data_IF_062269988454
#
_entry.id   IF_062269988454
#
_cell.length_a   1.000
_cell.length_b   1.000
_cell.length_c   1.000
_cell.angle_alpha   90.00
_cell.angle_beta   90.00
_cell.angle_gamma   90.00
#
_symmetry.space_group_name_H-M   'P 1'
#
loop_
_entity.id
_entity.type
_entity.pdbx_description
1 polymer ?
#
# COMPACT_ATOMS: atom_id res chain seq x y z
N UNK A 1 51.17 41.63 -7.58
CA UNK A 1 49.69 42.21 -6.74
C UNK A 1 49.11 40.15 -6.91
N UNK A 2 49.83 39.89 -5.64
CA UNK A 2 49.76 38.04 -5.47
C UNK A 2 48.95 38.25 -3.91
N UNK A 3 48.29 38.05 -4.48
CA UNK A 3 46.97 37.59 -3.41
C UNK A 3 47.26 36.45 -2.63
N UNK A 4 48.16 36.06 -1.29
CA UNK A 4 48.08 34.43 -0.22
C UNK A 4 46.66 34.75 0.07
N UNK A 5 46.56 33.09 -0.14
CA UNK A 5 45.16 32.44 0.81
C UNK A 5 45.82 31.88 1.37
N UNK A 6 45.13 31.91 3.09
CA UNK A 6 45.73 31.34 4.41
C UNK A 6 45.76 30.24 4.33
N UNK A 7 46.64 28.76 3.94
CA UNK A 7 46.44 28.19 5.04
C UNK A 7 45.99 27.57 6.37
N UNK A 8 44.76 27.16 6.11
CA UNK A 8 44.09 26.27 7.45
C UNK A 8 44.03 24.84 7.36
N UNK A 9 44.64 24.11 8.21
CA UNK A 9 44.56 22.60 8.80
C UNK A 9 43.54 22.82 9.94
N UNK A 10 42.92 22.11 9.99
CA UNK A 10 42.27 21.36 11.33
C UNK A 10 41.39 20.31 10.91
N UNK A 11 41.64 18.71 11.03
CA UNK A 11 41.20 17.50 11.60
C UNK A 11 39.74 17.57 12.02
N UNK A 12 38.69 17.37 11.57
CA UNK A 12 37.53 17.36 12.37
C UNK A 12 37.59 15.39 11.17
N UNK A 13 37.63 14.50 11.99
CA UNK A 13 37.43 13.24 11.80
C UNK A 13 36.10 12.61 11.62
N UNK A 14 35.97 12.88 10.26
CA UNK A 14 34.22 12.15 10.11
C UNK A 14 35.04 10.79 9.72
N UNK A 15 34.48 9.62 10.32
CA UNK A 15 35.06 8.25 10.01
C UNK A 15 34.05 7.80 8.94
N UNK A 16 34.24 8.21 7.78
CA UNK A 16 33.30 7.79 6.53
C UNK A 16 34.40 6.45 6.10
N UNK A 17 35.52 6.14 7.24
CA UNK A 17 36.17 5.14 6.92
C UNK A 17 35.34 3.44 7.22
N UNK A 18 34.26 3.34 5.98
CA UNK A 18 33.94 1.54 6.21
C UNK A 18 33.01 1.52 4.82
N UNK A 19 33.27 2.41 3.70
CA UNK A 19 32.33 1.90 2.08
C UNK A 19 33.53 2.62 1.50
N UNK A 20 34.84 1.74 0.88
CA UNK A 20 35.65 2.23 -0.20
C UNK A 20 35.01 2.28 -1.81
N UNK A 21 36.05 2.90 -2.58
CA UNK A 21 35.51 3.42 -3.63
C UNK A 21 36.65 2.25 -4.58
N UNK A 22 35.38 1.95 -5.18
CA UNK A 22 36.00 0.78 -6.55
C UNK A 22 35.24 -0.07 -7.31
N UNK A 23 34.51 0.81 -7.87
CA UNK A 23 33.32 -0.07 -8.76
C UNK A 23 32.78 -1.51 -9.13
N UNK A 24 32.02 -1.79 -7.94
CA UNK A 24 31.72 -2.47 -7.73
C UNK A 24 29.90 -2.90 -8.46
N UNK A 25 30.28 -3.32 -10.02
CA UNK A 25 28.50 -3.48 -10.38
C UNK A 25 28.92 -4.90 -9.27
N UNK A 26 27.40 -5.11 -9.01
CA UNK A 26 27.04 -6.42 -8.19
C UNK A 26 27.26 -7.61 -9.44
N UNK A 27 27.48 -8.45 -9.75
CA UNK A 27 27.93 -9.34 -10.79
C UNK A 27 26.81 -10.14 -10.31
N UNK A 28 25.67 -10.60 -11.33
CA UNK A 28 24.34 -11.40 -11.18
C UNK A 28 24.27 -11.99 -9.88
N UNK A 29 23.60 -10.79 -8.68
CA UNK A 29 23.19 -11.39 -7.27
C UNK A 29 22.84 -12.50 -7.38
N UNK A 30 23.78 -13.76 -7.09
CA UNK A 30 23.23 -15.31 -7.22
C UNK A 30 22.22 -15.36 -5.87
N UNK A 31 21.19 -16.23 -6.08
CA UNK A 31 20.34 -16.79 -5.32
C UNK A 31 20.43 -17.23 -4.32
N UNK A 32 21.18 -17.53 -3.59
CA UNK A 32 22.24 -17.70 -2.17
C UNK A 32 21.92 -16.30 -1.71
N UNK A 33 22.23 -15.38 -2.22
CA UNK A 33 22.55 -14.08 -1.43
C UNK A 33 21.39 -13.56 -1.00
N UNK A 34 19.60 -13.91 -1.67
CA UNK A 34 18.49 -13.67 -0.95
C UNK A 34 18.25 -14.53 0.25
N UNK A 35 18.61 -15.66 0.11
CA UNK A 35 18.25 -17.26 0.80
C UNK A 35 17.89 -16.61 2.44
N UNK A 36 18.80 -15.89 3.09
CA UNK A 36 18.52 -15.82 4.40
C UNK A 36 17.30 -14.47 4.23
N UNK A 37 17.24 -14.08 3.75
CA UNK A 37 16.12 -12.70 3.45
C UNK A 37 14.80 -13.62 2.95
N UNK A 38 14.57 -14.12 2.33
CA UNK A 38 13.39 -14.37 1.79
C UNK A 38 12.99 -15.49 3.37
N UNK A 39 14.08 -16.70 3.85
CA UNK A 39 14.00 -17.15 5.06
C UNK A 39 13.64 -16.15 6.03
N UNK A 40 13.93 -15.02 6.30
CA UNK A 40 13.28 -13.98 7.47
C UNK A 40 11.44 -13.51 6.85
N UNK A 41 11.77 -13.16 5.48
CA UNK A 41 10.51 -12.74 5.25
C UNK A 41 9.15 -13.53 4.90
N UNK A 42 9.39 -15.39 4.69
CA UNK A 42 8.73 -16.35 5.15
C UNK A 42 8.31 -16.60 5.88
N UNK A 43 9.16 -16.47 7.35
CA UNK A 43 9.37 -16.62 8.81
C UNK A 43 8.15 -14.96 8.92
N UNK A 44 7.94 -14.15 8.71
CA UNK A 44 7.61 -12.90 8.74
C UNK A 44 6.01 -13.27 8.49
N UNK A 45 5.88 -13.71 7.13
CA UNK A 45 4.70 -13.88 6.46
C UNK A 45 3.49 -14.87 7.20
N UNK A 46 4.24 -15.88 7.53
CA UNK A 46 3.91 -17.42 8.40
C UNK A 46 3.26 -16.68 9.64
N UNK A 47 3.73 -15.99 10.20
CA UNK A 47 3.50 -15.41 11.80
C UNK A 47 2.06 -14.45 11.22
N UNK A 48 1.99 -13.01 10.17
CA UNK A 48 1.07 -12.43 10.08
C UNK A 48 -0.55 -13.17 9.44
N UNK A 49 0.08 -14.52 8.36
CA UNK A 49 -0.63 -15.57 8.16
C UNK A 49 -2.51 -15.79 8.80
N UNK A 50 -2.23 -16.08 10.71
CA UNK A 50 -3.21 -15.86 11.25
C UNK A 50 -3.95 -14.67 11.90
N UNK A 51 -3.42 -13.03 11.90
CA UNK A 51 -4.27 -12.54 11.80
C UNK A 51 -5.31 -12.10 10.86
N UNK A 52 -6.40 -12.18 11.63
CA UNK A 52 -7.29 -11.81 10.43
C UNK A 52 -7.88 -10.38 10.41
N UNK A 53 -8.08 -9.65 11.46
CA UNK A 53 -8.20 -7.81 11.73
C UNK A 53 -7.18 -7.32 11.16
N UNK A 54 -6.68 -6.08 11.32
CA UNK A 54 -6.62 -5.05 10.69
C UNK A 54 -5.29 -4.79 12.06
N UNK A 55 -4.45 -5.38 12.34
CA UNK A 55 -3.31 -5.09 13.98
C UNK A 55 -3.23 -4.07 14.07
N UNK A 56 -2.62 -3.34 15.82
CA UNK A 56 -2.52 -1.63 15.64
C UNK A 56 -1.10 -2.09 15.29
N UNK A 57 -0.02 -1.13 15.23
CA UNK A 57 1.42 -0.94 15.26
C UNK A 57 2.43 -1.49 16.15
N UNK A 58 1.38 -1.20 17.52
CA UNK A 58 2.36 -2.26 18.56
C UNK A 58 2.50 -4.01 18.51
N UNK A 59 1.01 -4.00 18.08
CA UNK A 59 0.61 -5.20 17.57
C UNK A 59 1.73 -6.01 16.71
N UNK A 60 2.36 -5.11 15.77
CA UNK A 60 2.85 -5.50 14.19
C UNK A 60 4.43 -5.73 14.96
N UNK A 61 4.82 -4.63 16.04
CA UNK A 61 5.97 -4.40 16.67
C UNK A 61 6.51 -5.88 17.50
N UNK A 62 5.43 -6.34 17.81
CA UNK A 62 5.25 -7.46 18.67
C UNK A 62 5.54 -8.53 18.08
N UNK A 63 5.07 -8.94 16.84
CA UNK A 63 5.21 -10.18 15.90
C UNK A 63 6.43 -10.00 15.29
N UNK A 64 6.86 -8.16 14.85
CA UNK A 64 8.60 -8.36 14.02
C UNK A 64 9.41 -9.26 15.30
N UNK A 65 9.39 -8.52 16.61
CA UNK A 65 9.61 -8.63 18.17
C UNK A 65 9.91 -10.86 18.27
N UNK A 66 8.68 -11.35 17.95
CA UNK A 66 8.50 -12.62 17.94
C UNK A 66 9.21 -13.27 16.82
N UNK A 67 9.57 -12.07 15.66
CA UNK A 67 10.15 -13.17 14.80
C UNK A 67 11.64 -12.87 14.91
N UNK A 68 12.19 -12.42 16.04
CA UNK A 68 13.32 -12.23 16.07
C UNK A 68 14.05 -10.95 15.16
N UNK A 69 13.07 -9.92 15.17
CA UNK A 69 13.48 -8.44 14.69
C UNK A 69 13.52 -7.88 16.36
N UNK A 70 14.91 -6.98 15.92
CA UNK A 70 15.58 -6.05 16.84
C UNK A 70 15.16 -4.65 16.62
N UNK A 71 14.14 -3.95 17.75
CA UNK A 71 13.83 -2.64 17.59
C UNK A 71 15.29 -2.07 17.57
N UNK A 72 15.64 -1.04 16.32
CA UNK A 72 16.45 -0.15 16.03
C UNK A 72 16.09 1.32 17.18
N UNK A 73 14.60 1.71 16.47
CA UNK A 73 13.92 3.01 16.80
C UNK A 73 12.23 2.96 16.74
N UNK A 74 11.67 3.37 17.35
CA UNK A 74 10.33 3.36 17.03
C UNK A 74 9.78 3.19 15.85
N UNK A 75 9.01 2.06 15.08
CA UNK A 75 8.82 1.73 13.79
C UNK A 75 9.73 1.32 13.19
N UNK A 76 11.01 1.07 13.43
CA UNK A 76 11.88 0.53 12.58
C UNK A 76 12.53 -0.66 13.39
N UNK A 77 13.19 -1.62 12.97
CA UNK A 77 13.55 -2.94 12.95
C UNK A 77 14.67 -3.26 12.04
N UNK A 78 15.54 -4.28 12.83
CA UNK A 78 16.48 -4.82 12.01
C UNK A 78 16.78 -6.11 12.58
N UNK A 79 17.48 -7.51 11.31
CA UNK A 79 17.65 -8.55 11.58
C UNK A 79 18.91 -9.20 10.18
N UNK A 80 19.65 -9.37 10.84
CA UNK A 80 20.33 -10.10 9.48
C UNK A 80 21.08 -9.33 8.44
N UNK A 81 20.93 -7.82 8.95
CA UNK A 81 21.42 -6.83 8.30
C UNK A 81 20.45 -6.18 7.32
N UNK A 82 19.22 -6.85 7.06
CA UNK A 82 17.88 -6.29 6.77
C UNK A 82 17.37 -5.03 7.79
N UNK A 83 16.39 -4.29 7.08
CA UNK A 83 15.63 -3.09 7.40
C UNK A 83 14.43 -3.84 7.26
N UNK A 84 13.35 -3.61 8.19
CA UNK A 84 11.84 -3.02 8.42
C UNK A 84 10.86 -1.96 9.12
N UNK A 85 10.23 -1.38 8.12
CA UNK A 85 9.36 -0.81 8.88
C UNK A 85 8.30 -0.52 9.06
N UNK A 86 7.50 -0.46 10.27
CA UNK A 86 5.76 -0.55 10.14
C UNK A 86 5.31 0.77 10.07
N UNK A 87 4.07 0.29 8.94
CA UNK A 87 3.36 1.25 8.85
C UNK A 87 2.00 1.34 9.12
N UNK A 88 1.42 2.07 10.08
CA UNK A 88 0.11 2.20 10.28
C UNK A 88 -0.61 3.84 10.91
N UNK A 89 -1.49 3.38 9.28
CA UNK A 89 -2.73 4.46 9.41
C UNK A 89 -3.88 4.35 8.82
N UNK A 90 -4.99 5.27 9.53
CA UNK A 90 -6.55 4.64 9.06
C UNK A 90 -6.19 3.55 8.12
N UNK A 91 -7.32 2.64 8.59
CA UNK A 91 -7.59 1.20 7.86
C UNK A 91 -5.98 0.91 6.89
N UNK A 92 -5.19 1.12 7.16
CA UNK A 92 -3.97 0.21 6.42
C UNK A 92 -2.71 0.19 7.55
N UNK A 93 -2.45 -0.84 7.25
CA UNK A 93 -1.09 -1.62 8.27
C UNK A 93 -0.27 -2.48 7.23
N UNK A 94 1.14 -1.91 7.22
CA UNK A 94 1.93 -2.79 6.73
C UNK A 94 3.31 -2.93 6.83
N UNK A 95 4.26 -4.00 6.74
CA UNK A 95 5.99 -4.36 7.09
C UNK A 95 6.57 -4.09 5.62
N UNK A 96 7.28 -3.27 5.81
CA UNK A 96 8.21 -3.07 4.45
C UNK A 96 9.68 -3.43 4.97
N UNK A 97 9.79 -4.28 3.87
CA UNK A 97 11.66 -5.37 4.30
C UNK A 97 12.36 -4.75 2.89
N UNK A 98 13.18 -3.93 3.52
CA UNK A 98 14.13 -3.40 2.25
C UNK A 98 14.82 -5.17 2.09
N UNK A 99 15.19 -5.60 0.87
CA UNK A 99 16.02 -7.02 0.68
C UNK A 99 17.44 -6.73 0.17
N UNK A 100 17.45 -5.22 -0.96
CA UNK A 100 18.55 -5.57 -1.23
C UNK A 100 18.47 -3.59 -2.05
N UNK A 101 19.55 -2.93 -2.50
CA UNK A 101 19.98 -1.62 -2.70
C UNK A 101 20.41 -1.65 -3.53
N UNK A 102 20.09 -1.23 -5.34
CA UNK A 102 21.06 -1.17 -6.50
C UNK A 102 21.56 -0.29 -6.54
N UNK A 103 21.56 0.70 -5.64
CA UNK A 103 22.16 2.15 -6.05
C UNK A 103 21.25 3.17 -6.47
N UNK A 104 21.54 4.28 -6.68
CA UNK A 104 20.53 5.13 -7.39
C UNK A 104 21.65 5.42 -8.47
N UNK A 105 20.56 5.52 -9.97
CA UNK A 105 20.76 5.20 -11.04
C UNK A 105 21.74 7.17 -11.42
N UNK A 106 21.66 7.99 -10.38
CA UNK A 106 22.01 9.63 -11.25
C UNK A 106 23.61 8.98 -10.49
N UNK A 107 24.16 8.11 -9.44
CA UNK A 107 25.11 8.18 -8.50
C UNK A 107 26.42 7.16 -9.24
N UNK A 108 25.87 6.94 -10.41
CA UNK A 108 26.55 5.70 -11.39
C UNK A 108 27.51 6.54 -11.79
N UNK A 109 28.70 5.87 -11.75
CA UNK A 109 30.03 7.02 -12.32
C UNK A 109 30.39 6.75 -14.02
N UNK A 110 29.84 7.53 -14.66
CA UNK A 110 29.77 8.03 -15.89
C UNK A 110 30.59 7.81 -16.52
N UNK A 111 31.97 8.38 -16.13
CA UNK A 111 33.21 8.96 -16.65
C UNK A 111 33.64 8.31 -17.35
N UNK A 112 33.55 6.92 -16.92
CA UNK A 112 34.41 5.67 -18.11
C UNK A 112 33.78 5.53 -19.49
N UNK A 113 32.10 5.92 -19.74
CA UNK A 113 31.59 5.60 -20.59
C UNK A 113 31.09 7.08 -22.28
N UNK A 114 31.67 6.27 -22.90
CA UNK A 114 31.23 7.63 -23.66
C UNK A 114 29.88 7.81 -24.30
N UNK A 115 29.01 9.06 -24.49
CA UNK A 115 28.36 9.76 -24.90
C UNK A 115 26.53 9.07 -23.94
N UNK A 116 25.66 9.80 -23.99
CA UNK A 116 24.41 9.68 -23.33
C UNK A 116 23.42 8.50 -24.09
N UNK A 117 24.17 7.34 -24.42
CA UNK A 117 23.61 5.89 -25.05
C UNK A 117 23.88 4.87 -23.59
N UNK A 118 25.03 5.18 -23.02
CA UNK A 118 25.48 4.15 -22.13
C UNK A 118 25.06 4.73 -20.66
N UNK A 119 24.54 6.10 -20.22
CA UNK A 119 23.88 6.67 -19.09
C UNK A 119 22.78 5.30 -19.11
N UNK A 120 21.83 5.57 -19.96
CA UNK A 120 19.84 5.17 -20.42
C UNK A 120 20.38 3.39 -20.23
N UNK A 121 21.87 3.21 -20.61
CA UNK A 121 21.63 1.69 -20.78
C UNK A 121 22.16 1.53 -19.36
N UNK A 122 22.95 1.50 -18.93
CA UNK A 122 23.50 1.32 -17.32
C UNK A 122 22.40 1.60 -16.42
N UNK A 123 21.65 2.63 -16.78
CA UNK A 123 20.36 3.00 -15.97
C UNK A 123 19.21 1.58 -15.89
N UNK A 124 19.15 1.26 -17.69
CA UNK A 124 18.43 0.70 -17.88
C UNK A 124 18.61 -0.99 -17.16
N UNK A 125 19.80 -1.44 -17.33
CA UNK A 125 20.54 -2.80 -16.78
C UNK A 125 20.22 -2.53 -15.07
N UNK A 126 20.34 -1.51 -14.71
CA UNK A 126 19.82 -1.96 -12.89
C UNK A 126 18.53 -2.03 -12.56
N UNK A 127 17.19 -1.64 -13.53
CA UNK A 127 15.87 -1.73 -14.02
C UNK A 127 15.74 -3.13 -13.87
N UNK A 128 16.51 -3.83 -15.02
CA UNK A 128 16.09 -5.48 -14.99
C UNK A 128 16.81 -6.10 -14.49
N UNK A 129 17.76 -5.65 -13.36
CA UNK A 129 18.94 -6.64 -12.48
C UNK A 129 17.96 -6.10 -11.28
N UNK A 130 17.14 -5.92 -10.92
CA UNK A 130 16.31 -5.70 -9.97
C UNK A 130 14.94 -6.42 -10.13
N UNK A 131 14.47 -6.16 -11.60
CA UNK A 131 13.27 -7.24 -11.89
C UNK A 131 13.39 -8.47 -11.57
N UNK A 132 14.84 -8.75 -11.97
CA UNK A 132 15.01 -10.26 -11.88
C UNK A 132 15.26 -11.32 -10.91
N UNK A 133 15.66 -9.96 -9.94
CA UNK A 133 15.59 -10.31 -8.67
C UNK A 133 14.32 -10.11 -7.97
N UNK A 134 13.48 -9.49 -7.84
CA UNK A 134 11.90 -9.47 -7.46
C UNK A 134 11.38 -10.50 -8.19
N UNK A 135 11.63 -11.08 -9.51
CA UNK A 135 10.89 -12.64 -9.78
C UNK A 135 11.50 -13.73 -8.90
N UNK A 136 12.66 -13.84 -8.23
CA UNK A 136 13.99 -14.66 -8.37
C UNK A 136 13.18 -14.57 -6.19
N UNK A 137 13.44 -13.88 -5.78
CA UNK A 137 12.63 -13.49 -4.15
C UNK A 137 11.16 -14.23 -4.54
N UNK A 138 10.39 -13.25 -5.07
CA UNK A 138 8.85 -14.32 -5.39
C UNK A 138 9.21 -15.32 -5.68
N UNK A 139 9.68 -16.05 -6.49
CA UNK A 139 9.76 -18.01 -6.71
C UNK A 139 10.55 -18.45 -5.03
N UNK A 140 11.72 -17.67 -4.67
CA UNK A 140 11.22 -18.22 -3.87
C UNK A 140 10.90 -18.31 -1.79
N UNK A 141 9.96 -17.20 -2.31
CA UNK A 141 9.05 -16.84 -0.98
C UNK A 141 8.01 -18.40 -0.92
N UNK A 142 7.69 -18.98 -2.07
CA UNK A 142 6.76 -20.04 -2.43
C UNK A 142 5.27 -19.46 -1.75
N UNK A 143 5.07 -18.30 -1.99
CA UNK A 143 3.67 -17.98 -1.69
C UNK A 143 2.61 -18.25 -2.91
N UNK A 144 1.21 -18.51 -2.75
CA UNK A 144 0.19 -18.55 -3.27
C UNK A 144 0.57 -17.24 -4.25
N UNK A 145 -0.02 -17.04 -5.46
CA UNK A 145 -0.64 -15.67 -5.81
C UNK A 145 -1.65 -15.24 -5.22
N UNK A 146 -1.61 -13.94 -5.24
CA UNK A 146 -2.71 -13.18 -4.80
C UNK A 146 -3.95 -13.08 -5.51
N UNK A 147 -5.11 -12.53 -4.87
CA UNK A 147 -6.21 -12.16 -5.62
C UNK A 147 -6.17 -10.68 -6.25
N UNK A 148 -6.83 -10.46 -7.31
CA UNK A 148 -6.30 -8.86 -8.32
C UNK A 148 -6.53 -7.85 -7.16
N UNK A 149 -7.43 -8.15 -6.17
CA UNK A 149 -8.37 -6.95 -5.34
C UNK A 149 -7.80 -7.21 -3.72
N UNK A 150 -6.41 -7.66 -3.86
CA UNK A 150 -5.07 -7.96 -3.03
C UNK A 150 -4.52 -6.75 -2.74
N UNK A 151 -4.60 -5.90 -2.03
CA UNK A 151 -4.37 -4.73 -1.39
C UNK A 151 -4.81 -3.75 -2.57
N UNK A 152 -5.51 -2.73 -2.61
CA UNK A 152 -5.93 -1.84 -3.51
C UNK A 152 -5.10 -1.00 -3.57
N UNK A 153 -3.19 -1.18 -4.16
CA UNK A 153 -2.28 -0.78 -4.73
C UNK A 153 -2.24 0.45 -6.22
N UNK A 154 -3.02 1.74 -6.00
CA UNK A 154 -2.56 2.12 -7.47
C UNK A 154 -1.00 2.70 -6.86
N UNK A 155 -0.54 2.43 -5.62
CA UNK A 155 0.67 3.13 -4.97
C UNK A 155 1.80 3.28 -6.46
N UNK A 156 2.40 4.37 -6.55
CA UNK A 156 3.33 4.52 -7.44
C UNK A 156 4.43 4.00 -7.61
N UNK A 157 4.52 2.61 -7.16
CA UNK A 157 5.16 1.37 -7.73
C UNK A 157 5.34 0.72 -8.63
N UNK A 158 6.14 0.55 -9.56
CA UNK A 158 6.31 0.11 -11.02
C UNK A 158 5.85 -1.96 -10.81
N UNK A 159 6.43 -2.42 -12.18
CA UNK A 159 6.02 -3.65 -11.92
C UNK A 159 6.27 -4.48 -10.48
N UNK A 160 5.17 -5.05 -9.99
CA UNK A 160 5.32 -6.21 -8.40
C UNK A 160 4.81 -7.40 -9.13
N UNK A 161 4.88 -8.44 -8.00
CA UNK A 161 4.36 -9.62 -7.90
C UNK A 161 3.44 -9.37 -6.39
N UNK A 162 2.41 -10.06 -7.21
CA UNK A 162 1.50 -10.27 -5.64
C UNK A 162 0.92 -11.20 -5.27
N UNK A 163 1.45 -11.93 -4.14
CA UNK A 163 1.45 -12.88 -3.24
C UNK A 163 0.70 -13.11 -2.18
N UNK A 164 -0.15 -13.92 -1.45
CA UNK A 164 -0.82 -14.27 -0.97
C UNK A 164 -0.44 -15.06 0.38
N UNK A 165 -1.04 -14.70 2.17
CA UNK A 165 -0.72 -14.97 3.41
C UNK A 165 -1.67 -14.76 4.10
N UNK A 166 -2.58 -15.89 3.80
CA UNK A 166 -3.77 -16.43 4.57
C UNK A 166 -4.63 -14.08 4.26
N UNK A 167 -4.75 -13.31 5.54
CA UNK A 167 -4.87 -12.26 4.71
C UNK A 167 -4.58 -11.08 4.84
N UNK A 168 -3.35 -11.24 4.68
CA UNK A 168 -1.95 -10.60 3.79
C UNK A 168 -1.31 -11.00 2.77
N UNK A 169 -1.29 -9.63 2.11
CA UNK A 169 -0.65 -9.75 0.57
C UNK A 169 0.72 -8.99 0.70
N UNK A 170 1.59 -9.88 0.21
CA UNK A 170 2.66 -10.01 -0.15
C UNK A 170 3.57 -9.20 -1.17
N UNK A 171 3.69 -8.17 -1.50
CA UNK A 171 4.46 -7.57 -3.03
C UNK A 171 5.55 -7.72 -2.97
N UNK A 172 6.29 -8.20 -3.82
CA UNK A 172 7.53 -8.07 -4.26
C UNK A 172 7.51 -7.11 -4.87
N UNK A 173 8.34 -6.03 -4.75
CA UNK A 173 8.53 -4.53 -5.94
C UNK A 173 9.52 -4.15 -5.66
N UNK A 174 10.15 -3.56 -6.59
CA UNK A 174 10.91 -2.88 -7.15
C UNK A 174 10.69 -1.21 -6.48
N UNK A 175 11.02 -0.40 -5.94
CA UNK A 175 10.60 0.73 -5.07
C UNK A 175 11.88 1.99 -6.02
N UNK A 176 11.33 2.89 -6.33
CA UNK A 176 12.03 4.06 -6.57
C UNK A 176 11.51 5.47 -5.99
N UNK A 177 11.83 6.26 -5.24
CA UNK A 177 11.06 7.27 -4.81
C UNK A 177 11.05 8.29 -5.68
N UNK A 178 11.70 8.60 -6.67
CA UNK A 178 12.22 9.93 -7.44
C UNK A 178 13.63 9.63 -8.18
N UNK A 179 14.16 10.29 -8.91
CA UNK A 179 15.16 10.52 -9.94
C UNK A 179 16.41 10.09 -9.07
N UNK A 180 16.16 10.81 -8.01
CA UNK A 180 17.62 11.01 -7.45
C UNK A 180 17.47 9.93 -5.96
N UNK A 181 16.80 9.27 -6.05
CA UNK A 181 16.68 7.91 -5.09
C UNK A 181 16.91 6.68 -5.29
N UNK A 182 17.30 6.17 -4.94
CA UNK A 182 17.87 4.29 -5.22
C UNK A 182 16.42 3.36 -5.57
N UNK A 183 17.17 2.64 -5.98
CA UNK A 183 16.60 1.64 -6.59
C UNK A 183 16.64 0.41 -5.47
N UNK A 184 15.40 0.58 -4.52
CA UNK A 184 15.29 -0.63 -3.62
C UNK A 184 14.54 -1.52 -3.90
N UNK A 185 15.14 -3.29 -4.12
CA UNK A 185 14.28 -4.02 -3.93
C UNK A 185 13.47 -4.49 -2.40
N UNK A 186 12.23 -3.72 -2.44
CA UNK A 186 10.94 -4.28 -1.26
C UNK A 186 10.29 -5.24 -1.17
N UNK A 187 10.50 -5.74 -0.11
CA UNK A 187 8.46 -6.40 0.25
C UNK A 187 7.77 -6.08 1.24
N UNK A 188 6.48 -5.79 1.00
CA UNK A 188 5.92 -4.69 1.38
C UNK A 188 4.71 -6.18 2.21
N UNK A 189 4.74 -6.01 3.37
CA UNK A 189 3.63 -7.27 4.18
C UNK A 189 2.32 -6.32 4.40
N UNK A 190 1.32 -5.91 3.22
CA UNK A 190 0.20 -5.70 3.59
C UNK A 190 -1.65 -6.45 3.70
N UNK A 191 -1.95 -5.58 5.06
CA UNK A 191 -3.22 -6.66 5.15
C UNK A 191 -4.14 -5.98 4.54
N UNK A 192 -4.99 -7.28 3.90
CA UNK A 192 -6.40 -7.48 2.90
C UNK A 192 -5.82 -7.87 1.44
N UNK A 193 -5.54 -9.17 1.54
CA UNK A 193 -4.83 -9.98 0.62
C UNK A 193 -6.71 -10.74 0.34
N UNK A 194 -7.62 -10.78 1.86
CA UNK A 194 -8.81 -11.96 1.40
C UNK A 194 -10.14 -10.95 2.14
N UNK A 195 -10.33 -9.64 1.12
CA UNK A 195 -10.93 -8.37 1.82
C UNK A 195 -12.46 -8.93 1.61
N UNK A 196 -12.72 -9.63 0.39
CA UNK A 196 -13.89 -10.29 -0.06
C UNK A 196 -14.46 -11.46 0.91
N UNK A 197 -13.54 -12.51 1.56
CA UNK A 197 -13.89 -13.32 2.41
C UNK A 197 -14.24 -12.89 4.14
N UNK A 198 -13.05 -12.17 4.43
CA UNK A 198 -13.47 -11.18 5.58
C UNK A 198 -14.47 -10.83 5.88
N UNK A 199 -15.40 -9.70 4.80
CA UNK A 199 -16.70 -8.94 4.46
C UNK A 199 -17.52 -10.04 4.55
N UNK A 200 -17.52 -11.17 3.77
CA UNK A 200 -18.62 -11.79 4.46
C UNK A 200 -18.62 -13.06 5.57
N UNK A 201 -17.66 -12.67 6.29
CA UNK A 201 -17.58 -13.67 7.92
C UNK A 201 -18.61 -12.69 8.28
N UNK A 202 -18.35 -10.85 7.81
CA UNK A 202 -18.08 -10.06 9.17
C UNK A 202 -20.17 -9.75 9.02
N UNK A 203 -20.03 -9.57 7.60
CA UNK A 203 -21.63 -9.05 6.96
C UNK A 203 -22.30 -9.70 6.30
N UNK A 204 -22.12 -10.97 6.40
CA UNK A 204 -22.99 -12.38 5.65
C UNK A 204 -22.72 -12.49 4.29
N UNK A 205 -22.63 -13.57 3.74
CA UNK A 205 -22.69 -14.11 2.49
C UNK A 205 -22.70 -13.30 1.64
N UNK A 206 -22.11 -12.80 0.31
CA UNK A 206 -23.13 -12.07 -0.93
C UNK A 206 -24.47 -12.48 -1.17
N UNK A 207 -25.66 -11.78 -1.56
CA UNK A 207 -27.00 -12.38 -2.00
C UNK A 207 -26.41 -12.23 -3.66
N UNK A 208 -25.67 -12.49 -3.90
CA UNK A 208 -25.76 -13.02 -5.66
C UNK A 208 -24.81 -12.13 -6.14
N UNK A 209 -25.22 -12.77 -8.00
CA UNK A 209 -24.47 -11.55 -9.14
C UNK A 209 -25.63 -10.21 -9.49
N UNK A 210 -25.58 -9.39 -9.02
CA UNK A 210 -26.12 -8.42 -9.63
C UNK A 210 -25.35 -7.76 -10.71
N UNK A 211 -25.92 -8.16 -12.64
CA UNK A 211 -25.34 -7.47 -13.48
C UNK A 211 -25.29 -5.92 -13.34
N UNK A 212 -24.53 -5.13 -13.50
CA UNK A 212 -24.15 -3.41 -13.60
C UNK A 212 -23.71 -3.61 -15.45
N UNK A 213 -24.19 -2.20 -16.01
CA UNK A 213 -23.64 -2.16 -17.41
C UNK A 213 -22.16 -1.22 -17.14
N UNK A 214 -21.09 -1.21 -16.59
CA UNK A 214 -20.10 -0.80 -16.32
C UNK A 214 -19.66 0.56 -17.06
N UNK A 215 -20.18 -0.06 -18.27
CA UNK A 215 -19.50 0.73 -19.94
C UNK A 215 -20.80 2.00 -19.62
N UNK A 216 -21.89 1.60 -19.71
CA UNK A 216 -22.79 2.54 -19.32
C UNK A 216 -22.54 3.81 -18.47
N UNK A 217 -22.33 3.84 -16.79
CA UNK A 217 -22.46 3.72 -16.24
C UNK A 217 -20.70 4.95 -16.49
N UNK A 218 -19.79 4.34 -15.79
CA UNK A 218 -18.58 5.16 -16.63
C UNK A 218 -18.77 6.22 -17.30
N UNK A 219 -19.61 5.65 -18.68
CA UNK A 219 -19.66 7.18 -19.85
C UNK A 219 -20.65 8.17 -18.93
N UNK A 220 -21.18 7.90 -18.20
CA UNK A 220 -22.48 8.82 -17.33
C UNK A 220 -21.44 9.53 -16.60
N UNK A 221 -21.03 8.70 -15.54
CA UNK A 221 -19.81 9.75 -14.64
C UNK A 221 -18.90 10.06 -15.09
N UNK A 222 -18.37 9.90 -16.29
CA UNK A 222 -16.80 10.26 -17.00
C UNK A 222 -15.68 9.97 -16.29
N UNK A 223 -16.05 9.21 -15.65
CA UNK A 223 -14.52 8.24 -14.92
C UNK A 223 -14.67 6.97 -15.06
N UNK A 224 -13.47 6.15 -15.13
CA UNK A 224 -13.95 4.74 -14.53
C UNK A 224 -13.56 4.89 -13.15
N UNK A 225 -14.46 3.22 -12.97
CA UNK A 225 -15.00 2.87 -11.46
C UNK A 225 -14.03 2.07 -10.30
N UNK A 226 -13.69 2.55 -9.61
CA UNK A 226 -12.72 1.96 -8.51
C UNK A 226 -13.25 0.44 -8.35
N UNK A 227 -12.45 -1.09 -8.53
CA UNK A 227 -12.49 -1.94 -9.04
C UNK A 227 -13.50 -2.44 -8.10
N UNK A 228 -13.02 -2.69 -6.67
CA UNK A 228 -13.51 -2.53 -5.47
C UNK A 228 -14.98 -1.75 -5.10
N UNK A 229 -15.55 -1.10 -5.20
CA UNK A 229 -16.73 -0.52 -5.82
C UNK A 229 -17.16 -1.15 -6.78
N UNK A 230 -16.55 -1.71 -8.07
CA UNK A 230 -17.46 -2.70 -8.89
C UNK A 230 -17.67 -4.09 -7.99
N UNK A 231 -16.41 -4.55 -7.58
CA UNK A 231 -16.43 -6.03 -6.87
C UNK A 231 -17.60 -5.93 -5.98
N UNK A 232 -18.12 -4.97 -5.04
CA UNK A 232 -18.75 -4.48 -3.97
C UNK A 232 -20.25 -4.67 -4.48
N UNK A 233 -20.84 -4.07 -5.69
CA UNK A 233 -21.68 -3.66 -6.29
C UNK A 233 -22.23 -5.31 -7.06
N UNK A 234 -21.70 -5.53 -7.83
CA UNK A 234 -21.77 -7.35 -7.98
C UNK A 234 -22.32 -8.15 -7.38
N UNK A 235 -21.44 -7.88 -6.33
CA UNK A 235 -21.81 -9.67 -5.07
C UNK A 235 -22.38 -9.03 -4.20
N UNK A 236 -22.55 -7.66 -3.19
CA UNK A 236 -23.41 -7.15 -2.54
C UNK A 236 -25.02 -6.62 -3.20
N UNK A 237 -24.74 -6.13 -4.31
CA UNK A 237 -25.60 -5.35 -4.89
C UNK A 237 -25.53 -3.42 -3.74
N UNK A 238 -26.81 -2.47 -4.38
CA UNK A 238 -27.44 -1.55 -3.84
C UNK A 238 -27.81 -2.45 -1.91
N UNK A 239 -27.22 -1.84 -1.08
CA UNK A 239 -28.06 -1.70 0.42
C UNK A 239 -27.35 -1.05 0.89
N UNK A 240 -27.16 -1.72 2.35
CA UNK A 240 -27.03 -0.99 3.95
C UNK A 240 -26.08 -2.05 4.56
N UNK A 241 -24.63 -1.90 5.19
CA UNK A 241 -24.04 -2.67 6.05
C UNK A 241 -24.85 -2.15 7.85
N UNK A 242 -24.95 -3.17 8.35
CA UNK A 242 -25.36 -2.59 9.57
C UNK A 242 -26.86 -1.94 9.80
N UNK A 243 -27.77 -1.66 8.75
CA UNK A 243 -28.63 -0.43 8.90
C UNK A 243 -27.85 1.25 9.11
N UNK A 244 -26.69 0.95 8.96
CA UNK A 244 -26.18 2.79 9.25
C UNK A 244 -25.51 3.00 7.43
N UNK A 245 -24.59 1.96 7.00
CA UNK A 245 -23.33 2.41 5.76
C UNK A 245 -24.24 1.93 4.51
N UNK A 246 -24.80 2.80 3.95
CA UNK A 246 -25.48 2.24 3.06
C UNK A 246 -24.54 2.59 1.42
N UNK A 247 -24.56 1.82 0.90
CA UNK A 247 -23.81 1.84 -0.69
C UNK A 247 -24.81 2.39 -1.76
N UNK A 248 -24.33 3.26 -2.54
CA UNK A 248 -24.94 3.98 -3.48
C UNK A 248 -25.28 3.46 -4.69
N UNK A 249 -26.60 3.23 -5.60
CA UNK A 249 -26.38 2.32 -6.28
C UNK A 249 -25.65 3.13 -7.68
N UNK A 250 -25.47 2.02 -8.57
CA UNK A 250 -24.38 3.14 -9.70
C UNK A 250 -25.33 3.93 -10.35
N UNK A 251 -26.93 3.54 -10.96
CA UNK A 251 -27.74 4.69 -11.56
C UNK A 251 -27.83 5.87 -10.58
N UNK A 252 -27.41 6.07 -9.23
CA UNK A 252 -27.42 7.18 -8.34
C UNK A 252 -26.26 8.06 -8.62
N UNK A 253 -25.31 7.42 -8.79
CA UNK A 253 -24.05 8.11 -8.89
C UNK A 253 -23.86 9.73 -9.91
N UNK A 254 -23.48 10.77 -8.40
CA UNK A 254 -23.47 11.81 -9.22
C UNK A 254 -21.81 11.53 -10.22
N UNK A 255 -21.80 12.72 -11.10
CA UNK A 255 -20.39 12.89 -11.16
C UNK A 255 -19.54 13.36 -10.09
N UNK A 256 -17.85 13.12 -10.49
CA UNK A 256 -16.73 13.33 -9.58
C UNK A 256 -17.00 14.62 -9.36
N UNK A 257 -16.68 15.09 -7.86
CA UNK A 257 -16.93 16.50 -7.21
C UNK A 257 -15.64 16.80 -7.17
N UNK A 258 -15.02 17.96 -7.84
CA UNK A 258 -13.99 18.53 -7.40
C UNK A 258 -13.59 19.48 -6.16
N UNK A 259 -12.96 18.99 -5.52
CA UNK A 259 -12.72 19.95 -4.37
C UNK A 259 -11.09 19.92 -3.30
N UNK A 260 -10.24 20.51 -2.59
CA UNK A 260 -9.67 20.41 -1.68
C UNK A 260 -9.73 18.88 -1.11
N UNK A 261 -8.70 18.37 -0.76
CA UNK A 261 -8.76 16.70 -0.19
C UNK A 261 -8.43 17.29 1.12
N UNK A 262 -7.18 17.93 1.50
CA UNK A 262 -7.03 19.05 2.47
C UNK A 262 -7.17 20.36 2.77
N UNK A 263 -7.21 20.76 3.93
CA UNK A 263 -6.97 22.27 4.49
C UNK A 263 -5.71 22.90 3.71
N UNK A 264 -5.16 21.87 3.25
CA UNK A 264 -3.07 22.57 3.04
C UNK A 264 -3.80 22.59 1.26
N UNK A 265 -4.98 22.21 0.37
CA UNK A 265 -4.88 22.55 -0.78
C UNK A 265 -4.12 21.53 -1.80
N UNK A 266 -4.07 20.01 -1.84
CA UNK A 266 -4.05 19.41 -3.04
C UNK A 266 -5.77 19.07 -3.10
N UNK A 267 -5.34 19.37 -4.85
CA UNK A 267 -7.55 19.70 -5.67
C UNK A 267 -7.55 17.76 -5.98
N UNK A 268 -8.61 17.37 -5.72
CA UNK A 268 -8.59 16.34 -6.45
C UNK A 268 -10.41 15.88 -6.61
N UNK A 269 -10.33 15.16 -7.60
CA UNK A 269 -11.56 14.45 -7.72
C UNK A 269 -12.07 13.46 -6.56
N UNK A 270 -13.51 13.85 -6.00
CA UNK A 270 -14.11 12.70 -5.44
C UNK A 270 -15.44 12.37 -5.98
N UNK A 271 -16.09 10.80 -5.57
CA UNK A 271 -17.20 10.31 -5.95
C UNK A 271 -17.69 9.71 -4.78
N UNK A 272 -18.84 10.20 -4.60
CA UNK A 272 -19.29 9.54 -3.49
C UNK A 272 -19.88 8.20 -3.65
N UNK A 273 -19.36 7.27 -2.94
CA UNK A 273 -20.02 5.79 -2.94
C UNK A 273 -20.68 5.56 -1.79
N UNK A 274 -21.06 6.23 -0.80
CA UNK A 274 -21.62 5.75 0.06
C UNK A 274 -22.10 6.75 0.58
N UNK A 275 -22.92 6.16 1.77
CA UNK A 275 -24.21 7.53 2.22
C UNK A 275 -24.70 7.37 3.97
N UNK A 276 -24.80 8.02 4.20
CA UNK A 276 -25.70 7.01 6.69
C UNK A 276 -26.52 8.37 6.46
N UNK A 277 -27.54 7.87 7.33
CA UNK A 277 -28.69 8.67 7.79
C UNK A 277 -28.43 10.23 8.53
N UNK A 278 -27.24 9.83 9.20
CA UNK A 278 -26.45 11.46 9.68
C UNK A 278 -25.42 12.43 8.36
N UNK A 279 -26.09 12.29 7.44
CA UNK A 279 -25.15 12.88 6.30
C UNK A 279 -24.24 13.03 6.12
N UNK A 280 -23.71 11.55 6.76
CA UNK A 280 -21.87 11.19 6.31
C UNK A 280 -21.95 10.65 5.06
N UNK A 281 -20.71 11.25 4.02
CA UNK A 281 -20.57 10.59 2.97
C UNK A 281 -19.07 10.17 3.06
N UNK A 282 -18.98 8.80 2.09
CA UNK A 282 -17.48 8.10 1.86
C UNK A 282 -17.41 8.11 0.34
N UNK A 283 -16.60 9.12 -0.09
CA UNK A 283 -15.80 8.94 -1.44
C UNK A 283 -15.19 8.90 -1.79
N UNK A 284 -15.03 7.72 -3.05
CA UNK A 284 -13.68 7.42 -3.36
C UNK A 284 -12.45 8.93 -3.94
N UNK A 285 -11.81 8.91 -3.65
CA UNK A 285 -10.76 9.71 -4.21
C UNK A 285 -10.27 9.33 -5.74
N UNK A 286 -10.10 10.18 -6.31
CA UNK A 286 -10.04 9.70 -8.01
C UNK A 286 -8.76 10.10 -8.35
N UNK A 287 -7.74 9.67 -7.93
CA UNK A 287 -6.49 9.87 -7.70
C UNK A 287 -5.31 8.37 -8.44
N UNK A 288 -4.96 9.28 -9.68
CA UNK A 288 -4.68 7.87 -10.07
C UNK A 288 -3.22 6.97 -9.15
N UNK A 289 -2.44 7.79 -8.72
CA UNK A 289 -1.52 7.44 -7.97
C UNK A 289 -1.81 6.97 -5.75
N UNK A 290 -3.18 7.56 -5.84
CA UNK A 290 -3.44 6.68 -4.23
C UNK A 290 -4.81 6.38 -4.54
N UNK A 291 -4.70 5.38 -3.77
CA UNK A 291 -6.16 4.73 -3.42
C UNK A 291 -6.18 5.08 -1.63
N UNK A 292 -7.44 6.12 -1.51
CA UNK A 292 -7.87 6.48 -0.02
C UNK A 292 -9.17 6.59 -0.54
N UNK A 293 -10.06 7.09 0.60
CA UNK A 293 -11.46 7.77 0.53
C UNK A 293 -11.38 8.79 1.48
N UNK A 294 -12.36 9.32 0.95
CA UNK A 294 -12.34 10.91 2.00
C UNK A 294 -14.10 11.15 2.73
N UNK A 295 -13.60 10.62 4.20
CA UNK A 295 -15.23 10.59 4.78
C UNK A 295 -15.17 11.97 4.90
N UNK A 296 -16.67 12.95 4.42
CA UNK A 296 -16.86 13.92 4.56
C UNK A 296 -18.26 14.01 5.55
N UNK A 297 -18.51 14.57 6.72
CA UNK A 297 -19.66 14.67 7.91
C UNK A 297 -19.89 16.10 8.38
N UNK A 298 -20.94 16.82 8.21
CA UNK A 298 -21.86 18.39 8.85
C UNK A 298 -20.86 18.46 10.03
N UNK A 299 -20.34 19.78 9.94
CA UNK A 299 -20.05 20.02 11.09
C UNK A 299 -18.24 19.59 11.46
N UNK A 300 -17.84 18.80 11.04
CA UNK A 300 -16.40 17.75 11.05
C UNK A 300 -15.73 18.65 10.35
N UNK A 301 -14.47 18.50 10.57
CA UNK A 301 -13.74 18.04 9.52
C UNK A 301 -13.50 17.08 8.29
N UNK A 302 -13.54 17.24 7.04
CA UNK A 302 -13.19 15.98 6.29
C UNK A 302 -11.94 15.10 7.22
N UNK A 303 -12.03 14.08 6.53
CA UNK A 303 -10.76 12.79 7.11
C UNK A 303 -10.78 12.05 5.62
N UNK A 304 -9.32 12.03 5.30
CA UNK A 304 -8.83 11.13 4.48
C UNK A 304 -8.45 9.94 5.16
N UNK A 305 -8.75 8.50 4.67
CA UNK A 305 -8.48 7.17 5.18
C UNK A 305 -7.48 6.56 4.03
N UNK A 306 -6.66 5.49 4.21
CA UNK A 306 -5.99 4.88 3.33
C UNK A 306 -6.79 3.95 2.91
N UNK A 307 -6.99 3.51 1.55
CA UNK A 307 -7.23 1.78 1.32
C UNK A 307 -8.69 2.33 0.26
N UNK A 308 -8.99 1.09 -0.01
CA UNK A 308 -10.25 1.42 -0.87
C UNK A 308 -11.45 0.72 -0.42
N UNK A 309 -12.85 1.17 -1.42
CA UNK A 309 -14.18 0.58 -0.05
C UNK A 309 -14.35 -0.19 0.10
N UNK A 310 -13.71 -1.54 -0.12
CA UNK A 310 -14.04 -3.11 -0.17
C UNK A 310 -13.17 -3.21 1.50
N UNK A 311 -12.00 -2.51 1.70
CA UNK A 311 -11.38 -2.64 2.87
C UNK A 311 -11.67 -1.83 4.32
N UNK A 312 -12.56 -0.77 3.20
CA UNK A 312 -13.17 0.36 4.65
C UNK A 312 -14.57 -0.46 5.50
N UNK A 313 -14.98 -0.81 5.30
CA UNK A 313 -16.30 -1.41 5.58
C UNK A 313 -15.95 -3.02 6.47
N UNK A 314 -14.64 -3.85 6.24
CA UNK A 314 -13.65 -4.37 6.94
C UNK A 314 -13.68 -4.18 8.39
N UNK A 315 -12.60 -2.98 7.73
CA UNK A 315 -12.01 -2.18 8.91
C UNK A 315 -12.99 -1.67 10.11
N UNK A 316 -14.26 -1.28 9.34
CA UNK A 316 -15.01 -0.87 9.92
C UNK A 316 -16.03 -1.76 10.93
N UNK A 317 -16.52 -3.06 10.87
CA UNK A 317 -17.33 -3.89 11.14
C UNK A 317 -16.98 -4.92 11.53
N UNK A 318 -15.24 -4.81 11.58
CA UNK A 318 -15.13 -6.00 12.70
C UNK A 318 -14.19 -5.30 14.06
N UNK A 319 -14.61 -3.76 13.86
CA UNK A 319 -14.13 -2.64 15.03
C UNK A 319 -12.62 -2.64 15.56
N UNK A 320 -11.99 -2.97 14.45
CA UNK A 320 -10.45 -2.57 14.80
C UNK A 320 -10.53 -0.95 14.64
N UNK A 321 -10.82 0.00 14.08
CA UNK A 321 -10.59 1.22 13.89
C UNK A 321 -12.32 1.94 14.00
N UNK A 322 -12.27 3.25 14.36
CA UNK A 322 -13.70 4.03 14.75
C UNK A 322 -13.34 5.02 14.22
N UNK A 323 -14.20 5.68 13.00
CA UNK A 323 -14.30 7.03 13.32
C UNK A 323 -15.22 7.99 14.08
N UNK A 324 -14.84 9.34 14.61
CA UNK A 324 -15.82 10.08 15.18
C UNK A 324 -16.81 10.11 14.19
N UNK A 325 -16.59 10.78 12.88
CA UNK A 325 -17.77 11.01 12.42
C UNK A 325 -19.20 10.02 12.39
N UNK A 326 -18.73 8.85 12.50
CA UNK A 326 -19.72 7.76 13.36
C UNK A 326 -20.59 7.38 14.66
N UNK A 327 -21.47 6.89 14.44
CA UNK A 327 -21.91 6.84 15.99
C UNK A 327 -21.32 5.58 16.82
N UNK A 328 -21.26 5.92 17.81
CA UNK A 328 -20.51 4.87 18.97
C UNK A 328 -20.51 3.86 19.11
N UNK A 329 -22.06 3.60 18.54
CA UNK A 329 -22.50 2.47 18.25
C UNK A 329 -22.58 1.36 17.14
N UNK A 330 -22.17 2.68 16.32
CA UNK A 330 -21.69 1.22 15.10
C UNK A 330 -20.13 0.91 15.36
N UNK A 331 -20.02 -0.55 14.70
CA UNK A 331 -20.67 -0.94 14.16
C UNK A 331 -21.47 -1.53 15.55
N UNK A 332 -22.72 -2.48 15.16
CA UNK A 332 -23.29 -3.10 16.32
C UNK A 332 -22.48 -4.65 16.43
N UNK A 333 -22.83 -5.67 17.52
CA UNK A 333 -21.95 -6.74 18.17
C UNK A 333 -22.32 -7.62 17.15
N UNK A 334 -23.09 -7.76 16.04
CA UNK A 334 -23.65 -8.81 14.95
C UNK A 334 -23.99 -7.52 13.27
N UNK A 335 -22.63 -6.88 13.01
CA UNK A 335 -23.17 -6.33 11.86
C UNK A 335 -23.58 -7.41 10.25
N UNK A 336 -24.75 -6.74 9.95
CA UNK A 336 -24.97 -7.47 8.50
C UNK A 336 -25.41 -7.03 7.05
N UNK A 337 -25.32 -7.24 6.46
CA UNK A 337 -25.35 -6.47 5.42
C UNK A 337 -27.00 -6.75 5.04
N UNK A 338 -27.56 -5.75 4.40
CA UNK A 338 -29.14 -5.73 4.11
C UNK A 338 -28.95 -4.80 2.92
N UNK A 339 -30.05 -6.07 1.44
CA UNK A 339 -29.34 -5.22 0.17
C UNK A 339 -30.93 -4.38 0.64
N UNK A 340 -31.13 -3.59 -0.66
CA UNK A 340 -31.87 -2.51 -1.08
C UNK A 340 -33.06 -3.43 -1.53
N UNK A 341 -34.28 -3.22 -1.22
CA UNK A 341 -35.60 -4.08 -1.45
C UNK A 341 -35.59 -4.15 -2.96
N UNK A 342 -36.36 -4.58 -3.94
CA UNK A 342 -36.16 -4.46 -5.49
C UNK A 342 -37.28 -2.94 -5.44
N UNK A 343 -36.25 -1.99 -6.36
CA UNK A 343 -37.17 -1.04 -6.64
C UNK A 343 -37.79 -0.76 -7.74
#
# INVERSE_FOLDING_TARGET
MDEEMPDQGSSQDWNLGAWLPGLYYPGVVGADTYRTAVERVTALASRLAPVVDLPSSERLADILTDAGWVTERPGRFTADGLTASVFADWGTTAIHVDLHDFGCPEEVDYSDYDIDESYNAARDQLYLDAEAAMRTVAGLLGLPPADPLAIDLRADYGERILLGSGHWAVAVAVVHEGPDLPIVLEVSLAYGADLPGRLAQLAGPPHGYHPVDWEAISAHIEVDMPDDYRWLMENYGPGTFDDYLTLIAPEELSKPQFGPLTVTGSWHQTLPLTTTPDEVVVSAILFPRWNGLKVTAPGMPDRDVSGGLLQFPVVLLSGAERLPQFPSRFPTRAPRFKAAGPV
#
